data_IF_176275501430
#
_entry.id   IF_176275501430
#
_cell.length_a   1.000
_cell.length_b   1.000
_cell.length_c   1.000
_cell.angle_alpha   90.00
_cell.angle_beta   90.00
_cell.angle_gamma   90.00
#
_symmetry.space_group_name_H-M   'P 1'
#
loop_
_entity.id
_entity.type
_entity.pdbx_description
1 polymer ?
#
# COMPACT_ATOMS: atom_id res chain seq x y z
N UNK A 1 1.88 26.31 -2.22
CA UNK A 1 0.37 25.56 -1.63
C UNK A 1 -0.67 25.95 -1.98
N UNK A 2 -1.10 25.22 -3.24
CA UNK A 2 -3.04 25.55 -4.13
C UNK A 2 -3.70 24.68 -3.05
N UNK A 3 -4.77 25.76 -2.22
CA UNK A 3 -6.23 24.83 -1.87
C UNK A 3 -7.15 25.45 -2.39
N UNK A 4 -8.26 24.61 -2.18
CA UNK A 4 -9.52 24.86 -2.56
C UNK A 4 -9.94 25.23 -1.61
N UNK A 5 -10.07 26.78 -1.27
CA UNK A 5 -9.83 27.32 -0.19
C UNK A 5 -11.90 28.02 -0.47
N UNK A 6 -11.82 27.95 -1.51
CA UNK A 6 -13.63 28.22 -1.88
C UNK A 6 -15.00 26.88 -1.32
N UNK A 7 -13.99 26.21 -1.61
CA UNK A 7 -15.11 24.64 -1.53
C UNK A 7 -14.86 24.52 0.14
N UNK A 8 -13.60 24.79 0.58
CA UNK A 8 -13.16 24.30 1.82
C UNK A 8 -14.06 25.32 2.92
N UNK A 9 -14.27 26.86 2.41
CA UNK A 9 -15.03 27.84 2.95
C UNK A 9 -16.28 27.36 2.85
N UNK A 10 -17.20 27.12 2.08
CA UNK A 10 -18.35 26.62 1.61
C UNK A 10 -19.03 25.43 2.13
N UNK A 11 -17.50 24.59 3.00
CA UNK A 11 -18.06 23.44 3.37
C UNK A 11 -17.72 23.85 5.15
N UNK A 12 -16.87 24.24 5.76
CA UNK A 12 -16.96 24.95 7.07
C UNK A 12 -18.43 25.96 7.11
N UNK A 13 -19.06 26.56 6.21
CA UNK A 13 -19.94 26.97 6.60
C UNK A 13 -21.33 26.43 6.61
N UNK A 14 -21.70 25.25 6.23
CA UNK A 14 -21.99 24.17 5.91
C UNK A 14 -22.47 23.46 6.90
N UNK A 15 -21.23 23.18 8.01
CA UNK A 15 -21.39 22.50 9.17
C UNK A 15 -21.79 23.74 10.38
N UNK A 16 -21.42 24.68 10.15
CA UNK A 16 -21.77 26.29 10.91
C UNK A 16 -23.08 26.37 10.81
N UNK A 17 -23.83 26.00 9.84
CA UNK A 17 -25.17 26.28 9.60
C UNK A 17 -25.93 25.16 10.28
N UNK A 18 -25.54 23.74 9.95
CA UNK A 18 -25.84 22.07 10.42
C UNK A 18 -26.11 22.10 11.75
N UNK A 19 -25.13 22.78 12.80
CA UNK A 19 -25.17 22.86 13.96
C UNK A 19 -25.86 24.30 14.55
N UNK A 20 -26.41 24.88 13.83
CA UNK A 20 -27.83 26.68 13.94
C UNK A 20 -27.05 27.32 14.88
N UNK A 21 -25.37 27.35 14.62
CA UNK A 21 -24.61 28.33 15.07
C UNK A 21 -24.53 30.31 14.36
N UNK A 22 -24.29 31.01 14.82
CA UNK A 22 -23.93 32.48 13.88
C UNK A 22 -22.28 32.12 13.99
N UNK A 23 -21.88 32.95 13.33
CA UNK A 23 -20.09 33.71 12.85
C UNK A 23 -19.96 34.41 14.20
N UNK A 24 -20.92 35.25 14.57
CA UNK A 24 -20.68 35.79 16.10
C UNK A 24 -20.36 34.94 16.85
N UNK A 25 -21.13 33.95 17.56
CA UNK A 25 -21.20 32.92 18.57
C UNK A 25 -20.31 32.15 17.89
N UNK A 26 -19.53 31.71 17.06
CA UNK A 26 -18.09 31.25 17.02
C UNK A 26 -17.33 32.25 17.83
N UNK A 27 -17.41 33.33 17.29
CA UNK A 27 -16.38 34.72 17.97
C UNK A 27 -16.20 34.49 19.04
N UNK A 28 -17.32 34.90 20.32
CA UNK A 28 -17.51 34.76 21.08
C UNK A 28 -17.00 34.12 21.54
N UNK A 29 -17.35 32.91 21.67
CA UNK A 29 -16.88 31.30 22.11
C UNK A 29 -15.29 31.05 21.68
N UNK A 30 -14.87 31.37 20.88
CA UNK A 30 -13.96 31.09 20.20
C UNK A 30 -12.65 32.03 20.56
N UNK A 31 -12.80 33.92 20.62
CA UNK A 31 -11.95 34.60 20.37
C UNK A 31 -11.59 35.00 19.16
N UNK A 32 -11.82 34.01 17.90
CA UNK A 32 -11.61 34.13 16.43
C UNK A 32 -12.37 35.39 15.88
N UNK A 33 -11.25 35.96 15.30
CA UNK A 33 -12.39 37.71 14.94
C UNK A 33 -13.27 37.13 14.01
N UNK A 34 -14.66 37.86 14.26
CA UNK A 34 -15.23 37.62 12.86
C UNK A 34 -15.12 37.12 11.87
N UNK A 35 -14.62 38.70 11.19
CA UNK A 35 -14.17 38.74 10.00
C UNK A 35 -12.76 37.99 9.44
N UNK A 36 -12.13 37.56 10.31
CA UNK A 36 -11.63 35.58 10.49
C UNK A 36 -12.81 34.72 9.68
N UNK A 37 -13.54 34.37 10.30
CA UNK A 37 -14.57 33.31 10.06
C UNK A 37 -15.10 33.58 8.96
N UNK A 38 -15.44 34.71 9.00
CA UNK A 38 -16.20 35.33 7.40
C UNK A 38 -15.31 34.97 6.34
N UNK A 39 -13.86 35.31 6.31
CA UNK A 39 -12.90 35.32 5.20
C UNK A 39 -12.49 33.84 4.91
N UNK A 40 -12.11 33.09 6.05
CA UNK A 40 -12.57 31.60 5.98
C UNK A 40 -13.55 30.97 5.50
N UNK A 41 -14.51 30.56 5.07
CA UNK A 41 -16.24 30.83 4.76
C UNK A 41 -16.31 31.43 3.75
N UNK A 42 -15.48 32.42 3.15
CA UNK A 42 -15.65 33.03 1.75
C UNK A 42 -14.29 32.34 0.80
N UNK A 43 -13.13 31.70 1.74
CA UNK A 43 -12.26 31.01 1.01
C UNK A 43 -11.35 31.76 0.61
N UNK A 44 -11.70 33.31 1.29
CA UNK A 44 -10.08 34.29 1.26
C UNK A 44 -9.30 34.53 1.73
N UNK A 45 -9.05 33.30 2.57
CA UNK A 45 -7.54 33.53 3.59
C UNK A 45 -6.95 32.14 3.70
N UNK A 46 -6.00 31.31 3.53
CA UNK A 46 -5.26 29.73 4.33
C UNK A 46 -5.66 30.50 6.09
N UNK A 47 -6.83 29.75 6.36
CA UNK A 47 -6.45 29.48 8.28
C UNK A 47 -5.33 29.10 8.65
N UNK A 48 -4.86 29.43 9.70
CA UNK A 48 -3.99 29.17 10.57
C UNK A 48 -4.13 27.93 11.02
N UNK A 49 -2.96 26.82 11.28
CA UNK A 49 -3.32 25.76 12.43
C UNK A 49 -4.13 25.72 13.59
N UNK A 50 -3.43 27.07 13.95
CA UNK A 50 -4.59 27.13 15.59
C UNK A 50 -5.50 27.59 15.81
N UNK A 51 -6.17 28.34 14.62
CA UNK A 51 -7.21 28.52 14.36
C UNK A 51 -8.75 27.27 13.80
N UNK A 52 -7.62 26.35 13.19
CA UNK A 52 -8.29 25.64 12.74
C UNK A 52 -9.07 24.95 13.89
N UNK A 53 -7.89 23.99 14.47
CA UNK A 53 -7.77 23.76 16.03
C UNK A 53 -8.70 24.39 16.90
N UNK A 54 -8.49 25.60 17.45
CA UNK A 54 -10.07 26.22 17.74
C UNK A 54 -11.24 26.16 17.26
N UNK A 55 -11.10 25.98 15.93
CA UNK A 55 -12.45 26.23 15.10
C UNK A 55 -13.49 24.65 15.14
N UNK A 56 -12.74 23.79 15.48
CA UNK A 56 -12.65 22.34 15.69
C UNK A 56 -13.58 22.21 17.03
N UNK A 57 -13.31 23.15 18.07
CA UNK A 57 -14.19 22.80 19.47
C UNK A 57 -15.47 23.27 19.50
N UNK A 58 -15.72 24.52 18.41
CA UNK A 58 -16.98 24.75 18.00
C UNK A 58 -17.70 23.99 17.06
N UNK A 59 -17.33 23.57 16.21
CA UNK A 59 -17.89 23.23 15.04
C UNK A 59 -17.54 21.11 15.34
N UNK A 60 -17.40 20.50 16.27
CA UNK A 60 -17.94 19.32 16.65
C UNK A 60 -17.17 18.49 15.69
N UNK A 61 -16.02 18.84 15.15
CA UNK A 61 -15.71 18.18 14.37
C UNK A 61 -14.20 18.46 13.82
N UNK A 62 -13.14 17.86 13.56
CA UNK A 62 -11.52 17.78 13.13
C UNK A 62 -11.39 18.58 11.26
N UNK A 63 -11.37 20.42 11.81
CA UNK A 63 -11.42 20.87 11.07
C UNK A 63 -9.95 21.05 10.23
N UNK A 64 -9.18 20.80 10.95
CA UNK A 64 -7.94 20.48 10.31
C UNK A 64 -7.75 19.32 9.34
N UNK A 65 -8.22 18.03 10.07
CA UNK A 65 -8.27 17.40 8.93
C UNK A 65 -9.32 17.32 7.80
N UNK A 66 -10.68 18.05 8.28
CA UNK A 66 -11.35 18.05 6.59
C UNK A 66 -10.22 19.11 5.73
N UNK A 67 -9.59 20.16 6.33
CA UNK A 67 -9.19 21.45 5.40
C UNK A 67 -7.97 20.58 4.36
N UNK A 68 -7.42 19.08 5.26
CA UNK A 68 -6.54 18.55 4.31
C UNK A 68 -7.56 17.78 3.28
N UNK A 69 -8.36 17.30 3.20
CA UNK A 69 -8.98 16.91 2.06
C UNK A 69 -9.24 18.01 0.77
N UNK A 70 -8.93 19.22 1.23
CA UNK A 70 -8.91 20.43 -0.33
C UNK A 70 -7.45 20.43 -0.16
N UNK A 71 -6.26 20.24 0.17
CA UNK A 71 -5.26 20.40 -0.47
C UNK A 71 -5.06 20.13 -1.96
N UNK A 72 -5.82 19.44 -2.21
CA UNK A 72 -5.98 18.72 -4.22
C UNK A 72 -7.12 19.20 -4.88
N UNK A 73 -6.62 19.69 -6.16
CA UNK A 73 -7.95 19.65 -7.01
C UNK A 73 -8.94 18.23 -6.99
N UNK A 74 -7.81 17.12 -7.25
CA UNK A 74 -8.68 15.98 -6.79
C UNK A 74 -8.53 14.78 -5.84
N UNK A 75 -8.30 15.27 -4.51
CA UNK A 75 -8.30 14.34 -3.17
C UNK A 75 -8.82 13.09 -3.49
N UNK A 76 -10.14 13.43 -3.61
CA UNK A 76 -10.70 11.97 -3.36
C UNK A 76 -10.79 11.14 -4.83
N UNK A 77 -10.44 11.76 -6.14
CA UNK A 77 -10.21 10.47 -7.05
C UNK A 77 -8.42 10.14 -6.70
N UNK A 78 -8.06 11.01 -6.47
CA UNK A 78 -6.28 10.33 -6.25
C UNK A 78 -6.58 9.53 -4.67
N UNK A 79 -7.24 9.33 -4.09
CA UNK A 79 -7.78 8.31 -3.21
C UNK A 79 -8.20 6.69 -3.41
N UNK A 80 -9.01 7.78 -4.13
CA UNK A 80 -9.95 6.54 -4.85
C UNK A 80 -9.00 5.34 -5.74
N UNK A 81 -8.20 5.76 -6.65
CA UNK A 81 -7.53 5.09 -7.77
C UNK A 81 -6.35 4.32 -6.95
N UNK A 82 -5.76 4.88 -5.73
CA UNK A 82 -4.83 4.45 -4.57
C UNK A 82 -5.58 3.34 -4.27
N UNK A 83 -6.83 3.11 -3.76
CA UNK A 83 -7.58 2.29 -3.46
C UNK A 83 -7.90 0.86 -4.24
N UNK A 84 -8.04 1.70 -5.35
CA UNK A 84 -8.48 0.88 -6.90
C UNK A 84 -7.01 -0.08 -7.43
N UNK A 85 -5.99 0.42 -7.13
CA UNK A 85 -4.65 -0.11 -7.58
C UNK A 85 -3.91 -0.96 -6.12
N UNK A 86 -4.64 -0.76 -5.26
CA UNK A 86 -3.96 -1.75 -4.22
C UNK A 86 -4.83 -3.19 -4.22
N UNK A 87 -6.11 -2.57 -4.04
CA UNK A 87 -6.96 -4.21 -4.44
C UNK A 87 -6.61 -5.08 -5.47
N UNK A 88 -6.27 -4.09 -6.86
CA UNK A 88 -6.07 -4.70 -8.22
C UNK A 88 -4.27 -5.85 -8.11
N UNK A 89 -3.64 -5.00 -7.37
CA UNK A 89 -2.26 -5.52 -7.05
C UNK A 89 -2.28 -6.75 -5.95
N UNK A 90 -3.15 -6.63 -5.24
CA UNK A 90 -3.77 -7.82 -4.50
C UNK A 90 -3.73 -8.69 -4.35
N UNK A 91 -5.01 -8.70 -5.93
CA UNK A 91 -5.74 -9.76 -6.10
C UNK A 91 -5.37 -10.18 -7.52
N UNK A 92 -4.14 -9.77 -7.62
CA UNK A 92 -3.01 -10.29 -9.06
C UNK A 92 -3.99 -9.84 -10.70
N UNK A 93 -4.71 -8.51 -10.46
CA UNK A 93 -5.28 -7.87 -11.73
C UNK A 93 -4.86 -7.31 -12.46
N UNK A 94 -4.00 -7.48 -13.38
CA UNK A 94 -2.76 -6.43 -13.82
C UNK A 94 -3.37 -6.28 -14.99
N UNK A 95 -4.19 -7.02 -15.45
CA UNK A 95 -4.70 -6.29 -17.28
C UNK A 95 -5.55 -5.14 -16.85
N UNK A 96 -5.87 -5.26 -15.35
CA UNK A 96 -6.93 -3.85 -15.43
C UNK A 96 -6.42 -2.96 -15.09
N UNK A 97 -4.71 -2.82 -14.81
CA UNK A 97 -4.31 -1.63 -14.42
C UNK A 97 -4.00 -0.51 -15.37
N UNK A 98 -4.67 -0.58 -16.59
CA UNK A 98 -4.51 0.41 -17.73
C UNK A 98 -5.57 1.76 -17.18
N UNK A 99 -6.69 1.04 -16.78
CA UNK A 99 -7.50 2.18 -16.22
C UNK A 99 -6.88 3.14 -15.04
N UNK A 100 -6.29 2.86 -14.54
CA UNK A 100 -5.77 3.72 -13.03
C UNK A 100 -4.47 4.75 -13.89
N UNK A 101 -3.85 3.91 -14.49
CA UNK A 101 -2.75 4.29 -15.21
C UNK A 101 -3.03 5.82 -15.73
N UNK A 102 -4.29 5.48 -16.98
CA UNK A 102 -4.67 6.84 -17.45
C UNK A 102 -5.58 7.48 -16.31
N UNK A 103 -6.07 7.17 -15.44
CA UNK A 103 -6.77 7.83 -14.57
C UNK A 103 -5.98 8.37 -13.76
N UNK A 104 -4.36 8.40 -13.44
CA UNK A 104 -2.95 9.03 -12.60
C UNK A 104 -2.69 9.97 -13.67
N UNK A 105 -2.40 9.83 -14.48
CA UNK A 105 -1.83 10.70 -15.68
C UNK A 105 -2.63 11.90 -15.79
N UNK A 106 -4.68 12.10 -15.91
CA UNK A 106 -5.32 13.10 -15.94
C UNK A 106 -5.58 13.91 -14.82
N UNK A 107 -4.89 12.81 -13.46
CA UNK A 107 -4.48 13.28 -12.08
C UNK A 107 -3.69 14.52 -12.06
N UNK A 108 -2.71 13.76 -12.60
CA UNK A 108 -1.20 14.57 -12.47
C UNK A 108 -1.48 15.50 -13.33
N UNK A 109 -1.93 15.96 -14.66
CA UNK A 109 -1.59 17.18 -15.25
C UNK A 109 -3.05 18.05 -14.41
N UNK A 110 -3.89 17.71 -13.74
CA UNK A 110 -4.92 18.52 -13.36
C UNK A 110 -3.80 19.15 -11.81
N UNK A 111 -3.00 18.31 -11.04
CA UNK A 111 -2.55 19.11 -9.97
C UNK A 111 -2.04 19.95 -10.10
N UNK A 112 -1.80 21.03 -8.96
CA UNK A 112 -0.65 22.17 -8.74
C UNK A 112 -0.16 22.12 -7.32
N UNK A 113 0.06 20.99 -6.93
CA UNK A 113 0.64 20.92 -5.97
C UNK A 113 2.23 20.18 -6.52
N UNK A 114 2.95 20.75 -6.08
CA UNK A 114 4.59 20.05 -6.41
C UNK A 114 4.80 18.97 -5.89
N UNK A 115 4.32 18.87 -4.45
CA UNK A 115 4.72 17.18 -3.91
C UNK A 115 3.63 16.31 -4.48
N UNK A 116 2.54 16.52 -4.12
CA UNK A 116 1.45 15.22 -5.18
C UNK A 116 2.02 15.53 -6.99
N UNK A 117 2.43 16.19 -7.35
CA UNK A 117 2.89 16.00 -8.85
C UNK A 117 3.82 14.78 -8.59
N UNK A 118 4.93 15.14 -7.65
CA UNK A 118 6.21 13.90 -7.56
C UNK A 118 5.47 12.54 -7.32
N UNK A 119 4.63 12.60 -5.99
CA UNK A 119 4.12 11.25 -5.73
C UNK A 119 3.15 10.37 -6.44
N UNK A 120 1.91 11.55 -7.55
CA UNK A 120 1.82 10.83 -8.93
C UNK A 120 2.48 10.19 -10.06
N UNK A 121 3.45 10.95 -10.35
CA UNK A 121 4.35 10.57 -11.37
C UNK A 121 5.41 9.69 -10.71
N UNK A 122 6.16 9.21 -9.85
CA UNK A 122 6.34 8.32 -9.08
C UNK A 122 5.37 6.94 -9.28
N UNK A 123 4.30 7.04 -8.53
CA UNK A 123 3.12 5.90 -9.04
C UNK A 123 3.03 5.31 -10.32
N UNK A 124 2.58 6.57 -10.98
CA UNK A 124 2.53 6.43 -12.35
C UNK A 124 3.37 5.32 -13.07
N UNK A 125 4.93 5.52 -12.59
CA UNK A 125 6.12 5.01 -13.30
C UNK A 125 6.09 3.58 -12.77
N UNK A 126 5.62 3.14 -11.59
CA UNK A 126 5.86 2.02 -10.93
C UNK A 126 4.28 1.42 -11.60
N UNK A 127 2.79 1.88 -11.58
CA UNK A 127 1.94 0.89 -12.45
C UNK A 127 2.66 0.87 -13.98
N UNK A 128 3.33 1.65 -14.73
CA UNK A 128 3.48 1.42 -15.80
C UNK A 128 4.31 -0.15 -16.50
N UNK A 129 5.22 0.17 -15.04
CA UNK A 129 6.48 -0.77 -15.05
C UNK A 129 5.94 -2.28 -14.58
N UNK A 130 4.98 -2.35 -13.64
CA UNK A 130 4.16 -3.64 -13.59
C UNK A 130 3.38 -4.42 -14.42
N UNK A 131 2.68 -2.68 -15.32
CA UNK A 131 1.93 -3.20 -16.80
C UNK A 131 2.94 -4.19 -17.28
N UNK A 132 4.04 -3.73 -17.38
CA UNK A 132 5.08 -3.99 -18.88
C UNK A 132 5.91 -5.22 -18.25
N UNK A 133 5.75 -5.39 -16.82
CA UNK A 133 6.45 -6.50 -16.38
C UNK A 133 5.39 -7.47 -16.57
N UNK A 134 4.04 -7.76 -15.59
CA UNK A 134 3.30 -8.92 -15.28
C UNK A 134 2.33 -8.81 -16.86
N UNK A 135 2.23 -8.02 -17.56
CA UNK A 135 0.99 -8.12 -18.80
C UNK A 135 1.91 -8.38 -19.96
N UNK A 136 2.75 -7.39 -20.43
CA UNK A 136 3.42 -7.35 -22.00
C UNK A 136 4.99 -8.19 -21.82
N UNK A 137 4.76 -8.74 -20.41
CA UNK A 137 6.70 -9.64 -20.32
C UNK A 137 7.58 -8.97 -21.24
N UNK A 138 7.68 -7.57 -20.70
CA UNK A 138 8.76 -6.68 -20.94
C UNK A 138 9.65 -6.35 -19.59
N UNK A 139 10.32 -7.07 -19.30
CA UNK A 139 11.17 -6.96 -17.78
C UNK A 139 12.38 -5.90 -17.76
N UNK A 140 13.02 -5.65 -19.32
CA UNK A 140 14.09 -4.23 -18.83
C UNK A 140 13.44 -3.11 -19.17
N UNK A 141 12.15 -3.01 -19.95
CA UNK A 141 11.50 -2.03 -20.02
C UNK A 141 10.57 -1.68 -19.16
N UNK A 142 10.29 -2.41 -17.84
CA UNK A 142 9.84 -2.50 -16.86
C UNK A 142 10.86 -1.69 -15.90
N UNK A 143 11.84 -2.67 -15.61
CA UNK A 143 13.32 -1.98 -15.17
C UNK A 143 13.54 -0.45 -15.47
N UNK A 144 13.44 0.13 -16.29
CA UNK A 144 14.21 1.32 -16.95
C UNK A 144 12.91 2.21 -16.09
N UNK A 145 11.77 1.84 -16.12
CA UNK A 145 10.71 2.72 -15.65
C UNK A 145 10.94 2.77 -14.08
N UNK A 146 10.68 1.66 -13.40
CA UNK A 146 11.35 1.82 -12.02
C UNK A 146 12.27 3.10 -11.77
N UNK A 147 13.48 2.53 -11.89
CA UNK A 147 14.30 3.64 -11.75
C UNK A 147 13.97 5.09 -12.09
N UNK A 148 13.24 5.45 -13.24
CA UNK A 148 13.01 6.10 -13.72
C UNK A 148 11.87 7.21 -12.40
N UNK A 149 11.01 5.79 -11.36
CA UNK A 149 10.33 6.22 -10.14
C UNK A 149 10.94 6.82 -9.38
N UNK A 150 12.15 6.08 -9.20
CA UNK A 150 12.95 6.39 -7.98
C UNK A 150 13.55 7.94 -8.20
N UNK A 151 14.08 8.23 -9.71
CA UNK A 151 14.61 9.09 -9.86
C UNK A 151 13.59 10.69 -9.69
N UNK A 152 12.78 10.45 -9.70
CA UNK A 152 11.68 11.40 -9.50
C UNK A 152 12.04 12.42 -8.11
N UNK A 153 12.52 11.60 -6.96
CA UNK A 153 12.97 12.07 -5.76
C UNK A 153 14.57 11.92 -5.31
N UNK A 154 15.13 10.95 -5.90
CA UNK A 154 16.81 11.19 -6.17
C UNK A 154 17.30 10.94 -7.07
N UNK A 155 17.34 12.38 -8.14
CA UNK A 155 17.72 12.21 -8.83
C UNK A 155 19.29 11.84 -9.27
N UNK A 156 20.38 11.58 -8.62
CA UNK A 156 21.59 10.58 -9.10
C UNK A 156 21.21 9.37 -8.32
N UNK A 157 19.89 8.67 -8.34
CA UNK A 157 20.03 7.08 -7.57
C UNK A 157 20.46 6.31 -9.14
N UNK A 158 21.26 5.17 -8.60
CA UNK A 158 21.41 4.02 -9.45
C UNK A 158 21.44 2.90 -8.56
N UNK A 159 21.30 1.87 -8.92
CA UNK A 159 21.08 0.25 -8.24
C UNK A 159 22.41 0.22 -7.67
N UNK A 160 23.46 0.59 -8.58
CA UNK A 160 24.78 0.07 -7.63
C UNK A 160 25.09 0.87 -6.09
N UNK A 161 24.28 2.16 -6.19
CA UNK A 161 24.68 2.98 -4.60
C UNK A 161 23.04 2.69 -3.92
N UNK A 162 22.13 2.34 -3.93
CA UNK A 162 20.75 1.89 -3.16
C UNK A 162 21.05 1.91 -2.44
N UNK A 163 21.43 1.27 -1.35
CA UNK A 163 21.89 1.76 -0.52
C UNK A 163 21.95 2.73 0.59
N UNK A 164 22.83 3.53 0.09
CA UNK A 164 23.38 5.36 0.41
C UNK A 164 21.82 5.92 0.62
N UNK A 165 20.63 5.33 -0.10
CA UNK A 165 19.46 6.87 -0.15
C UNK A 165 18.24 6.13 1.42
N UNK A 166 17.99 7.51 1.95
CA UNK A 166 16.64 7.23 2.39
C UNK A 166 15.40 7.55 1.53
N UNK A 167 14.70 6.28 2.33
CA UNK A 167 13.05 5.67 1.53
C UNK A 167 12.02 5.71 2.28
N UNK A 168 11.29 6.44 1.67
CA UNK A 168 10.13 5.95 1.34
C UNK A 168 9.28 4.90 1.88
N UNK A 169 8.18 4.72 2.12
CA UNK A 169 7.42 3.21 1.95
C UNK A 169 7.10 2.95 0.10
N UNK A 170 6.63 4.00 -0.39
CA UNK A 170 6.22 3.69 -1.93
C UNK A 170 7.62 3.09 -2.48
N UNK A 171 8.68 4.21 -1.60
CA UNK A 171 10.42 4.15 -3.08
C UNK A 171 10.64 2.23 -2.67
N UNK A 172 10.77 2.23 -1.21
CA UNK A 172 11.00 0.60 -0.84
C UNK A 172 9.81 -0.46 -1.71
N UNK A 173 8.62 -0.21 -1.79
CA UNK A 173 7.95 -0.81 -2.66
C UNK A 173 8.77 -1.09 -4.56
N UNK A 174 9.16 -0.04 -4.82
CA UNK A 174 9.66 0.08 -6.15
C UNK A 174 10.54 -0.66 -6.12
N UNK A 175 12.18 0.03 -5.05
CA UNK A 175 12.85 -1.30 -5.25
C UNK A 175 12.43 -2.58 -4.97
N UNK A 176 11.74 -2.95 -3.96
CA UNK A 176 11.14 -4.51 -3.97
C UNK A 176 11.03 -4.58 -5.15
N UNK A 177 10.29 -4.33 -5.93
CA UNK A 177 9.50 -4.16 -7.62
C UNK A 177 11.02 -4.72 -8.42
N UNK A 178 12.02 -3.87 -8.74
CA UNK A 178 12.97 -3.91 -8.93
C UNK A 178 13.74 -5.32 -8.44
N UNK A 179 13.88 -5.42 -7.61
CA UNK A 179 14.64 -7.08 -7.02
C UNK A 179 13.47 -8.14 -8.06
N UNK A 180 12.24 -7.80 -7.75
CA UNK A 180 11.66 -9.15 -8.81
C UNK A 180 11.56 -9.41 -9.81
N UNK A 181 12.22 -7.98 -10.97
CA UNK A 181 12.35 -7.92 -11.97
C UNK A 181 13.81 -8.33 -12.29
N UNK A 182 14.96 -8.13 -11.52
CA UNK A 182 16.09 -8.69 -11.56
C UNK A 182 15.74 -10.48 -11.07
N UNK A 183 14.96 -10.57 -10.30
CA UNK A 183 14.90 -12.52 -10.24
C UNK A 183 14.56 -12.76 -11.24
N UNK A 184 13.60 -12.44 -12.15
CA UNK A 184 13.11 -12.86 -13.68
C UNK A 184 14.49 -12.77 -14.56
N UNK A 185 15.40 -11.88 -14.51
CA UNK A 185 16.90 -11.83 -15.67
C UNK A 185 17.71 -13.10 -14.54
N UNK A 186 17.38 -13.96 -14.27
CA UNK A 186 18.40 -14.27 -13.12
C UNK A 186 19.32 -13.62 -12.54
N UNK A 187 18.94 -12.91 -11.58
CA UNK A 187 20.08 -12.10 -10.86
C UNK A 187 19.54 -12.43 -9.35
N UNK A 188 19.65 -13.62 -8.98
CA UNK A 188 18.74 -13.99 -7.98
C UNK A 188 19.31 -14.03 -6.51
N UNK A 189 20.92 -13.59 -6.32
CA UNK A 189 21.40 -13.02 -5.57
C UNK A 189 20.94 -11.46 -5.41
N UNK A 190 20.97 -10.71 -6.52
CA UNK A 190 20.92 -9.17 -6.18
C UNK A 190 19.46 -9.16 -5.61
N UNK A 191 18.85 -9.85 -6.16
CA UNK A 191 16.86 -9.99 -5.77
C UNK A 191 16.82 -10.15 -4.00
N UNK A 192 18.00 -11.38 -3.55
CA UNK A 192 17.85 -11.51 -2.07
C UNK A 192 18.26 -10.52 -1.44
N UNK A 193 19.61 -9.57 -1.44
CA UNK A 193 20.36 -8.53 -1.41
C UNK A 193 19.35 -7.41 -0.86
N UNK A 194 18.64 -7.28 -2.00
CA UNK A 194 17.53 -5.83 -2.32
C UNK A 194 16.59 -6.42 -1.16
N UNK A 195 15.90 -7.32 -0.98
CA UNK A 195 15.15 -8.06 -0.36
C UNK A 195 14.45 -7.63 1.04
N UNK A 196 16.61 -8.28 1.56
CA UNK A 196 16.70 -7.82 2.95
C UNK A 196 17.21 -6.50 3.20
N UNK A 197 17.68 -5.60 2.51
CA UNK A 197 17.84 -4.17 2.45
C UNK A 197 16.24 -3.72 2.75
N UNK A 198 15.45 -3.48 1.91
CA UNK A 198 13.84 -3.14 2.81
C UNK A 198 13.31 -3.87 3.73
N UNK A 199 13.54 -5.01 3.73
CA UNK A 199 13.24 -5.80 5.15
C UNK A 199 13.82 -4.84 6.57
N UNK A 200 14.58 -4.34 6.34
CA UNK A 200 15.73 -4.06 7.38
C UNK A 200 15.65 -2.15 7.96
N UNK A 201 14.72 -1.75 6.48
CA UNK A 201 13.85 -0.38 6.33
C UNK A 201 12.82 0.08 6.65
N UNK A 202 11.91 -1.03 6.68
CA UNK A 202 10.30 -1.35 6.35
C UNK A 202 9.98 -1.00 8.35
N UNK A 203 8.93 -0.02 8.04
CA UNK A 203 8.64 0.19 9.60
C UNK A 203 7.53 -1.05 9.87
N UNK A 204 7.84 -1.55 10.94
CA UNK A 204 6.99 -2.77 11.37
C UNK A 204 5.28 -2.72 11.37
N UNK A 205 4.39 -1.17 11.15
CA UNK A 205 3.25 -1.33 10.67
C UNK A 205 3.28 -0.81 9.52
N UNK A 206 3.92 -0.90 8.72
CA UNK A 206 3.71 -0.56 7.42
C UNK A 206 3.00 -2.10 6.57
N UNK A 207 2.14 -1.70 6.02
CA UNK A 207 1.13 -2.97 4.60
C UNK A 207 2.45 -3.26 4.03
N UNK A 208 3.79 -2.61 3.96
CA UNK A 208 4.74 -3.59 2.80
C UNK A 208 5.20 -4.74 3.22
N UNK A 209 5.19 -4.28 4.71
CA UNK A 209 6.03 -5.45 6.06
C UNK A 209 5.55 -6.65 5.85
N UNK A 210 4.23 -7.40 6.19
CA UNK A 210 3.79 -8.79 5.70
C UNK A 210 4.58 -8.87 3.95
N UNK A 211 4.25 -8.67 3.62
CA UNK A 211 4.78 -8.97 2.01
C UNK A 211 5.97 -8.65 1.67
N UNK A 212 7.26 -7.91 2.04
CA UNK A 212 8.57 -8.62 2.20
C UNK A 212 8.87 -9.74 3.02
N UNK A 213 8.18 -10.33 4.50
CA UNK A 213 8.15 -11.34 4.74
C UNK A 213 8.10 -12.58 3.86
N UNK A 214 6.56 -12.82 3.35
CA UNK A 214 6.21 -13.37 2.33
C UNK A 214 7.56 -14.24 1.38
N UNK A 215 8.07 -12.74 0.56
CA UNK A 215 8.97 -13.07 -1.07
C UNK A 215 10.15 -13.36 -0.17
N UNK A 216 10.87 -12.92 1.05
CA UNK A 216 11.66 -13.23 1.62
C UNK A 216 11.39 -14.95 1.87
N UNK A 217 10.62 -15.21 2.38
CA UNK A 217 10.37 -16.67 3.01
C UNK A 217 10.73 -17.50 1.84
N UNK A 218 9.59 -16.64 0.75
CA UNK A 218 9.70 -17.59 -0.48
C UNK A 218 10.89 -17.76 -1.66
N UNK A 219 11.92 -16.80 -1.32
CA UNK A 219 13.34 -16.62 -1.46
C UNK A 219 14.45 -17.25 -0.95
N UNK A 220 13.98 -17.51 0.68
CA UNK A 220 15.35 -18.50 1.42
C UNK A 220 14.82 -19.85 0.71
N UNK A 221 13.37 -19.87 1.15
CA UNK A 221 12.86 -21.46 0.68
C UNK A 221 13.36 -21.62 -0.73
N UNK A 222 13.63 -21.38 -2.01
CA UNK A 222 14.27 -21.17 -3.14
C UNK A 222 15.94 -21.40 -2.86
N UNK A 223 16.33 -20.82 -2.15
CA UNK A 223 17.65 -21.02 -1.69
C UNK A 223 18.32 -22.69 -0.61
N UNK A 224 17.09 -22.97 -0.32
CA UNK A 224 17.02 -24.12 0.40
C UNK A 224 17.38 -24.05 1.82
N UNK A 225 17.47 -22.53 2.38
CA UNK A 225 17.56 -22.20 4.03
C UNK A 225 16.30 -22.28 4.41
N UNK A 226 15.93 -23.67 4.93
CA UNK A 226 14.21 -23.39 5.50
C UNK A 226 13.88 -22.87 6.94
N UNK A 227 14.64 -23.02 7.47
CA UNK A 227 14.67 -21.94 8.72
C UNK A 227 14.48 -20.47 8.56
N UNK A 228 15.51 -19.78 7.55
CA UNK A 228 14.95 -18.69 7.88
C UNK A 228 13.63 -17.79 7.24
N UNK A 229 13.42 -19.11 6.28
CA UNK A 229 12.08 -19.24 5.18
C UNK A 229 11.39 -19.36 6.31
N UNK A 230 11.20 -20.19 7.26
CA UNK A 230 9.92 -20.34 8.21
C UNK A 230 9.97 -18.79 9.37
N UNK A 231 11.65 -18.75 9.66
CA UNK A 231 11.18 -17.16 10.15
C UNK A 231 10.76 -15.91 10.28
N UNK A 232 10.69 -15.83 8.81
CA UNK A 232 10.25 -14.73 7.91
C UNK A 232 8.84 -15.51 7.44
N UNK A 233 8.28 -16.20 7.70
CA UNK A 233 6.87 -16.56 7.45
C UNK A 233 6.34 -16.09 9.01
N UNK A 234 6.99 -16.73 10.21
CA UNK A 234 6.09 -16.63 11.05
C UNK A 234 6.15 -15.27 11.72
N UNK A 235 7.42 -13.89 11.38
CA UNK A 235 7.05 -12.94 11.39
C UNK A 235 6.36 -12.23 10.42
N UNK A 236 5.74 -12.34 9.48
CA UNK A 236 4.74 -11.83 8.31
C UNK A 236 3.22 -12.39 9.39
N UNK A 237 2.96 -13.54 9.75
CA UNK A 237 1.63 -13.80 10.37
C UNK A 237 1.77 -13.27 11.51
N UNK A 238 2.79 -13.33 12.49
CA UNK A 238 2.43 -11.97 13.78
C UNK A 238 2.33 -10.78 13.55
N UNK A 239 2.68 -10.10 12.36
CA UNK A 239 2.90 -8.67 11.64
C UNK A 239 1.20 -8.38 11.46
N UNK A 240 0.51 -9.84 10.79
CA UNK A 240 -0.82 -9.64 10.41
C UNK A 240 -1.42 -9.86 11.15
N UNK A 241 -1.03 -10.76 12.37
CA UNK A 241 -2.26 -10.54 13.61
C UNK A 241 -2.07 -9.78 14.79
N UNK A 242 -1.48 -8.75 14.56
CA UNK A 242 -1.20 -7.50 15.44
C UNK A 242 -1.90 -6.14 14.41
N UNK A 243 -1.68 -6.18 13.41
CA UNK A 243 -2.63 -5.22 12.46
C UNK A 243 -3.21 -5.65 12.42
N UNK A 244 -4.91 -4.89 11.59
CA UNK A 244 -6.03 -5.45 11.31
C UNK A 244 -5.76 -5.81 10.01
N UNK A 245 -4.83 -5.48 9.43
CA UNK A 245 -4.90 -6.02 7.95
C UNK A 245 -4.53 -7.52 7.85
N UNK A 246 -5.44 -8.41 7.55
CA UNK A 246 -5.21 -9.95 7.13
C UNK A 246 -5.01 -10.14 5.44
N UNK A 247 -5.03 -9.49 4.62
CA UNK A 247 -4.64 -9.45 3.36
C UNK A 247 -3.37 -10.36 3.71
N UNK A 248 -3.08 -11.38 2.67
CA UNK A 248 -2.17 -11.95 2.69
C UNK A 248 -1.47 -12.89 3.57
N UNK A 249 -2.40 -12.93 4.95
CA UNK A 249 -2.28 -14.06 5.60
C UNK A 249 -2.43 -15.80 5.15
N UNK A 250 -3.27 -15.53 4.32
CA UNK A 250 -3.13 -16.87 3.82
C UNK A 250 -2.11 -17.68 2.65
N UNK A 251 -1.69 -16.55 2.42
CA UNK A 251 -0.53 -16.58 1.35
C UNK A 251 0.26 -17.15 2.63
N UNK A 252 0.77 -16.70 3.84
CA UNK A 252 1.82 -16.51 4.65
C UNK A 252 1.91 -18.06 5.50
N UNK A 253 0.75 -18.25 5.73
CA UNK A 253 0.43 -19.58 6.38
C UNK A 253 0.47 -20.96 5.00
N UNK A 254 -0.04 -20.83 3.77
CA UNK A 254 0.13 -21.38 3.18
C UNK A 254 1.88 -21.82 3.16
N UNK A 255 2.52 -20.58 2.77
CA UNK A 255 4.67 -20.59 2.92
C UNK A 255 4.73 -20.87 3.96
N UNK A 256 4.16 -20.92 4.99
CA UNK A 256 5.05 -21.79 6.58
C UNK A 256 4.83 -23.28 6.50
N UNK A 257 3.11 -23.65 5.58
CA UNK A 257 3.42 -24.79 6.06
C UNK A 257 4.08 -25.36 4.65
N UNK A 258 4.12 -24.89 3.36
CA UNK A 258 5.27 -25.79 2.62
C UNK A 258 6.83 -25.62 3.40
N UNK A 259 7.22 -24.24 3.85
CA UNK A 259 8.63 -24.82 4.91
C UNK A 259 8.54 -25.77 5.44
N UNK A 260 7.75 -25.58 6.66
CA UNK A 260 7.17 -27.12 7.84
C UNK A 260 7.39 -28.40 7.14
N UNK A 261 7.18 -28.50 5.96
CA UNK A 261 7.15 -29.60 5.13
C UNK A 261 8.19 -30.30 4.80
N UNK A 262 8.96 -29.28 3.92
CA UNK A 262 10.73 -29.58 3.62
C UNK A 262 11.11 -29.77 5.16
N UNK A 263 11.24 -29.08 6.34
CA UNK A 263 11.85 -29.04 7.42
C UNK A 263 11.15 -30.93 8.26
N UNK A 264 10.15 -31.44 7.58
CA UNK A 264 9.83 -32.41 8.44
C UNK A 264 8.88 -32.22 9.93
N UNK A 265 8.52 -30.92 9.61
CA UNK A 265 7.85 -30.63 11.14
C UNK A 265 6.09 -30.81 10.93
N UNK A 266 5.64 -31.63 11.32
CA UNK A 266 4.09 -32.30 11.23
C UNK A 266 2.90 -30.95 11.35
N UNK A 267 3.58 -29.53 11.93
CA UNK A 267 2.61 -28.94 11.92
C UNK A 267 2.57 -28.17 10.68
N UNK A 268 3.17 -28.85 9.27
CA UNK A 268 2.86 -28.08 8.36
C UNK A 268 0.96 -28.25 7.94
N UNK A 269 0.68 -29.39 8.35
CA UNK A 269 -0.54 -29.83 8.37
C UNK A 269 -1.62 -28.95 8.61
N UNK A 270 -1.19 -28.58 10.00
CA UNK A 270 -2.41 -27.30 10.82
C UNK A 270 -1.61 -25.77 9.75
N UNK A 271 -0.54 -25.58 9.43
CA UNK A 271 -0.60 -24.32 8.65
C UNK A 271 -1.08 -24.69 7.03
N UNK A 272 -1.18 -25.58 6.55
CA UNK A 272 -2.10 -25.31 5.12
C UNK A 272 -3.37 -25.21 5.01
N UNK A 273 -4.30 -26.03 6.81
CA UNK A 273 -5.51 -25.75 6.77
C UNK A 273 -5.85 -24.74 7.54
N UNK A 274 -5.28 -23.96 7.61
CA UNK A 274 -5.29 -22.63 8.15
C UNK A 274 -5.61 -21.71 6.88
N UNK A 275 -4.37 -21.94 6.27
CA UNK A 275 -4.64 -21.34 4.83
C UNK A 275 -5.51 -21.12 4.35
N UNK A 276 -6.22 -22.87 3.54
CA UNK A 276 -7.42 -22.88 3.23
C UNK A 276 -8.58 -22.17 4.23
N UNK A 277 -8.92 -22.47 5.13
CA UNK A 277 -9.32 -21.80 6.18
C UNK A 277 -9.83 -20.50 6.08
N UNK A 278 -8.64 -19.73 6.00
CA UNK A 278 -8.51 -17.93 5.48
C UNK A 278 -8.86 -18.01 3.89
N UNK A 279 -9.03 -18.53 2.78
CA UNK A 279 -9.03 -18.68 1.87
C UNK A 279 -10.36 -18.62 1.67
N UNK A 280 -11.40 -19.42 2.18
CA UNK A 280 -12.47 -19.44 2.23
C UNK A 280 -13.01 -18.03 2.88
N UNK A 281 -12.79 -17.62 3.73
CA UNK A 281 -13.05 -15.88 5.15
C UNK A 281 -12.50 -15.29 3.77
N UNK A 282 -12.17 -15.22 2.87
CA UNK A 282 -11.34 -13.81 2.55
C UNK A 282 -11.69 -14.32 0.79
N UNK A 283 -12.49 -15.18 0.33
CA UNK A 283 -12.97 -15.30 -0.54
C UNK A 283 -12.07 -15.51 -2.27
N UNK A 284 -10.79 -16.06 -1.07
CA UNK A 284 -10.03 -16.46 -2.40
C UNK A 284 -9.79 -17.65 -3.34
N UNK A 285 -10.97 -18.21 -3.73
CA UNK A 285 -11.00 -19.56 -4.73
C UNK A 285 -10.30 -19.97 -5.27
N UNK A 286 -9.79 -19.36 -6.52
CA UNK A 286 -8.65 -19.39 -7.37
C UNK A 286 -7.11 -19.99 -6.77
N UNK A 287 -6.77 -18.89 -5.62
CA UNK A 287 -5.87 -19.36 -4.46
C UNK A 287 -5.90 -20.32 -4.21
N UNK A 288 -7.03 -20.87 -3.16
CA UNK A 288 -7.40 -22.03 -2.60
C UNK A 288 -7.25 -23.49 -3.56
N UNK A 289 -7.61 -23.20 -4.57
CA UNK A 289 -7.68 -24.51 -6.23
C UNK A 289 -6.34 -24.59 -6.00
N UNK A 290 -5.54 -23.56 -5.89
CA UNK A 290 -3.80 -23.95 -6.35
C UNK A 290 -3.20 -24.41 -5.03
N UNK A 291 -3.49 -23.75 -4.05
CA UNK A 291 -3.20 -24.84 -2.69
C UNK A 291 -3.29 -26.45 -3.08
N UNK A 292 -4.82 -26.68 -3.31
CA UNK A 292 -4.90 -27.98 -3.09
C UNK A 292 -4.47 -28.74 -4.05
N UNK A 293 -4.23 -28.12 -5.32
CA UNK A 293 -3.36 -29.09 -6.25
C UNK A 293 -1.87 -29.19 -5.95
N UNK A 294 -1.71 -28.50 -5.42
CA UNK A 294 -0.17 -28.44 -5.15
C UNK A 294 0.35 -29.33 -4.08
N UNK A 295 -0.87 -29.41 -2.93
CA UNK A 295 -0.88 -30.57 -1.70
C UNK A 295 -0.95 -32.32 -2.43
N UNK A 296 -1.26 -32.03 -3.37
CA UNK A 296 -1.94 -33.43 -4.53
C UNK A 296 -0.15 -33.90 -4.78
N UNK A 297 -0.25 -32.69 -5.83
CA UNK A 297 1.19 -32.75 -7.09
C UNK A 297 2.40 -32.62 -6.10
N UNK A 298 2.50 -31.86 -5.44
CA UNK A 298 3.80 -31.66 -5.06
C UNK A 298 4.43 -31.99 -3.71
N UNK A 299 3.03 -31.96 -2.79
CA UNK A 299 3.89 -32.29 -1.09
C UNK A 299 3.35 -33.73 -0.85
N UNK A 300 2.86 -34.57 -1.88
CA UNK A 300 2.46 -35.97 -2.11
C UNK A 300 1.73 -36.10 -0.56
N UNK A 301 1.22 -35.21 0.32
CA UNK A 301 0.27 -35.48 1.36
C UNK A 301 -0.46 -36.50 1.39
N UNK A 302 -0.58 -37.42 2.57
CA UNK A 302 -1.38 -38.79 2.89
C UNK A 302 -2.39 -37.65 3.21
N UNK A 303 -2.75 -36.84 3.58
CA UNK A 303 -3.92 -35.85 4.08
C UNK A 303 -5.14 -35.61 2.91
N UNK A 304 -6.28 -35.89 2.66
CA UNK A 304 -6.97 -35.34 2.28
C UNK A 304 -7.66 -34.13 2.83
N UNK A 305 -7.04 -32.60 2.30
CA UNK A 305 -7.39 -31.62 2.27
C UNK A 305 -8.77 -30.80 1.78
N UNK A 306 -9.47 -31.83 0.43
CA UNK A 306 -10.36 -31.58 0.01
C UNK A 306 -11.40 -31.49 1.00
N UNK A 307 -11.73 -31.95 2.28
CA UNK A 307 -12.83 -31.97 2.85
C UNK A 307 -13.25 -31.44 3.75
N UNK A 308 -12.01 -30.14 3.69
CA UNK A 308 -12.14 -29.35 4.87
C UNK A 308 -13.02 -27.82 3.75
N UNK A 309 -14.41 -28.09 4.23
CA UNK A 309 -15.57 -26.99 3.72
C UNK A 309 -16.25 -26.71 5.49
N UNK A 310 -15.68 -25.22 5.48
CA UNK A 310 -16.66 -25.08 6.57
C UNK A 310 -18.03 -25.05 6.25
N UNK A 311 -18.69 -26.10 6.88
CA UNK A 311 -20.41 -26.17 7.74
C UNK A 311 -20.52 -25.05 8.49
#
# INVERSE_FOLDING_TARGET
MNYHLKLFGEKVKSIRKELRISQRAISEQTGVNIDTIRKIEKGMVIPRLDTLEILSTVLKQDISKLFLDYRLDNQAAFKEVKAKLEYKLNNNKYEDLYLEREQLKRIKFSTKSDYYHLLITQLFFFVDAIILYKVENKPEKAYKKLINSLKVTNQNFTLADYQIFIYSSMELRILMSIGFILNSLNESNKYLEILEFCMERVEVESSLHPKLCHNLSTAYKRNKQYEKALRYSNIGIECCKKSTNVTGLHILYYGKGVVEYYLNDPKYIKSIKTALLLCDILEQEKFKNKILKNCKDILKCKYEFENFSIK
#
